data_IF_864571279393
#
_entry.id   IF_864571279393
#
_cell.length_a   1.000
_cell.length_b   1.000
_cell.length_c   1.000
_cell.angle_alpha   90.00
_cell.angle_beta   90.00
_cell.angle_gamma   90.00
#
_symmetry.space_group_name_H-M   'P 1'
#
loop_
_entity.id
_entity.type
_entity.pdbx_description
1 polymer ?
#
# COMPACT_ATOMS: atom_id res chain seq x y z
N UNK A 1 -42.34 0.88 8.91
CA UNK A 1 -43.00 1.87 8.21
C UNK A 1 -42.06 1.70 6.48
N UNK A 2 -42.51 1.87 5.45
CA UNK A 2 -42.66 0.94 4.00
C UNK A 2 -41.48 2.38 3.59
N UNK A 3 -40.59 1.53 2.98
CA UNK A 3 -39.73 2.14 1.44
C UNK A 3 -40.20 2.17 0.29
N UNK A 4 -41.38 2.58 0.09
CA UNK A 4 -42.18 3.16 -1.28
C UNK A 4 -41.81 4.43 -1.43
N UNK A 5 -40.78 4.62 -1.72
CA UNK A 5 -40.40 5.48 -2.93
C UNK A 5 -40.63 5.27 -4.48
N UNK A 6 -41.35 5.80 -5.25
CA UNK A 6 -41.34 5.47 -6.52
C UNK A 6 -40.35 4.50 -7.50
N UNK A 7 -40.90 3.54 -7.83
CA UNK A 7 -39.50 2.34 -8.72
C UNK A 7 -38.90 3.28 -9.90
N UNK A 8 -39.43 4.33 -10.27
CA UNK A 8 -38.97 5.45 -11.38
C UNK A 8 -37.39 6.17 -11.30
N UNK A 9 -37.07 5.86 -9.98
CA UNK A 9 -35.66 6.45 -9.33
C UNK A 9 -34.75 5.07 -9.38
N UNK A 10 -35.17 3.49 -9.63
CA UNK A 10 -34.22 2.83 -9.03
C UNK A 10 -33.82 1.81 -10.02
N UNK A 11 -32.91 1.58 -10.57
CA UNK A 11 -32.20 0.60 -11.66
C UNK A 11 -32.44 -0.54 -10.52
N UNK A 12 -32.66 -1.98 -10.85
CA UNK A 12 -32.43 -3.08 -10.62
C UNK A 12 -31.53 -4.18 -11.44
N UNK A 13 -30.21 -4.50 -10.98
CA UNK A 13 -29.49 -5.47 -12.10
C UNK A 13 -29.26 -6.92 -11.01
N UNK A 14 -29.69 -7.87 -11.96
CA UNK A 14 -29.22 -9.56 -11.69
C UNK A 14 -27.84 -9.56 -11.85
N UNK A 15 -27.21 -9.95 -10.74
CA UNK A 15 -25.86 -10.37 -10.82
C UNK A 15 -25.90 -11.70 -11.97
N UNK A 16 -24.86 -11.98 -12.92
CA UNK A 16 -24.99 -12.60 -13.83
C UNK A 16 -23.82 -13.95 -13.38
N UNK A 17 -24.03 -14.95 -13.66
CA UNK A 17 -23.28 -16.32 -13.28
C UNK A 17 -21.75 -15.94 -13.99
N UNK A 18 -21.30 -15.52 -14.35
CA UNK A 18 -20.02 -14.87 -15.09
C UNK A 18 -19.20 -13.55 -13.79
N UNK A 19 -20.46 -13.49 -12.92
CA UNK A 19 -19.82 -12.57 -11.78
C UNK A 19 -20.11 -13.26 -10.52
N UNK A 20 -20.43 -14.23 -10.13
CA UNK A 20 -20.22 -15.14 -9.43
C UNK A 20 -18.60 -15.26 -8.56
N UNK A 21 -19.10 -14.44 -7.21
CA UNK A 21 -17.72 -14.81 -6.53
C UNK A 21 -16.87 -13.09 -6.46
N UNK A 22 -17.52 -12.38 -7.65
CA UNK A 22 -16.90 -11.13 -7.78
C UNK A 22 -17.40 -10.25 -6.32
N UNK A 23 -16.32 -8.80 -6.45
CA UNK A 23 -16.52 -7.78 -5.68
C UNK A 23 -17.44 -6.99 -6.00
N UNK A 24 -18.61 -6.81 -4.92
CA UNK A 24 -19.93 -6.02 -5.38
C UNK A 24 -19.14 -4.80 -5.73
N UNK A 25 -18.16 -3.60 -4.87
CA UNK A 25 -17.56 -2.66 -5.49
C UNK A 25 -16.83 -2.48 -7.10
N UNK A 26 -16.38 -3.87 -7.81
CA UNK A 26 -16.25 -4.27 -8.81
C UNK A 26 -17.12 -4.32 -9.61
N UNK A 27 -18.38 -5.17 -9.63
CA UNK A 27 -19.60 -4.56 -10.30
C UNK A 27 -20.15 -3.71 -10.06
N UNK A 28 -20.06 -3.11 -9.42
CA UNK A 28 -20.71 -1.59 -9.50
C UNK A 28 -20.02 -0.66 -10.39
N UNK A 29 -18.60 -0.77 -10.25
CA UNK A 29 -17.84 0.26 -11.35
C UNK A 29 -18.02 -0.16 -12.81
N UNK A 30 -18.37 -1.89 -13.04
CA UNK A 30 -18.41 -2.18 -14.49
C UNK A 30 -19.93 -1.44 -15.16
N UNK A 31 -20.93 -1.23 -14.15
CA UNK A 31 -22.65 -1.24 -14.03
C UNK A 31 -22.44 0.52 -14.56
N UNK A 32 -21.55 1.47 -13.77
CA UNK A 32 -21.56 2.76 -13.74
C UNK A 32 -19.87 2.64 -14.16
N UNK A 33 -19.41 3.14 -15.11
CA UNK A 33 -18.64 3.55 -15.70
C UNK A 33 -17.69 4.39 -15.36
N UNK A 34 -16.43 5.03 -14.31
CA UNK A 34 -16.25 6.36 -14.06
C UNK A 34 -16.43 6.59 -12.70
N UNK A 35 -17.21 5.75 -11.83
CA UNK A 35 -17.80 5.78 -10.01
C UNK A 35 -16.63 5.74 -9.46
N UNK A 36 -16.13 6.48 -8.26
CA UNK A 36 -15.03 6.61 -8.02
C UNK A 36 -15.58 5.60 -6.55
N UNK A 37 -14.31 5.17 -5.87
CA UNK A 37 -13.81 3.91 -4.74
C UNK A 37 -15.09 4.67 -3.54
N UNK A 38 -14.65 5.72 -3.32
CA UNK A 38 -15.41 6.55 -2.14
C UNK A 38 -16.98 7.26 -2.31
N UNK A 39 -17.18 6.94 -3.89
CA UNK A 39 -18.53 7.45 -3.95
C UNK A 39 -19.42 5.84 -3.86
N UNK A 40 -18.77 4.95 -3.78
CA UNK A 40 -19.31 3.63 -4.14
C UNK A 40 -19.21 3.14 -2.76
N UNK A 41 -18.53 3.42 -1.83
CA UNK A 41 -18.41 3.58 -0.40
C UNK A 41 -19.52 4.43 0.31
N UNK A 42 -19.39 5.13 -0.18
CA UNK A 42 -20.39 6.05 0.59
C UNK A 42 -22.18 6.07 0.48
N UNK A 43 -22.28 5.47 -1.07
CA UNK A 43 -23.75 5.37 -1.44
C UNK A 43 -23.82 3.21 -1.04
N UNK A 44 -23.20 2.84 -0.57
CA UNK A 44 -22.72 1.55 0.34
C UNK A 44 -23.72 1.83 1.60
N UNK A 45 -22.57 2.74 2.17
CA UNK A 45 -22.80 3.04 3.93
C UNK A 45 -24.13 3.63 3.86
N UNK A 46 -24.31 4.28 2.74
CA UNK A 46 -25.62 5.50 3.54
C UNK A 46 -26.89 4.65 2.82
N UNK A 47 -26.98 3.74 2.43
CA UNK A 47 -27.64 2.43 1.91
C UNK A 47 -28.75 2.80 0.95
N UNK A 48 -28.02 3.55 -0.14
CA UNK A 48 -28.26 4.15 -1.38
C UNK A 48 -28.40 2.85 -2.56
N UNK A 49 -27.10 1.97 -2.37
CA UNK A 49 -27.00 0.88 -2.84
C UNK A 49 -27.19 -0.12 -2.22
N UNK A 50 -28.48 -1.02 -2.33
CA UNK A 50 -28.65 -2.37 -2.03
C UNK A 50 -28.17 -3.47 -2.56
N UNK A 51 -28.22 -4.90 -1.85
CA UNK A 51 -27.99 -6.14 -2.35
C UNK A 51 -28.97 -7.12 -1.81
N UNK A 52 -29.98 -7.33 -2.27
CA UNK A 52 -31.26 -8.09 -2.07
C UNK A 52 -31.76 -7.25 -0.74
N UNK A 53 -32.14 -6.39 -1.03
CA UNK A 53 -32.93 -5.38 -0.57
C UNK A 53 -32.21 -4.79 0.91
N UNK A 54 -30.56 -5.34 1.43
CA UNK A 54 -29.98 -4.89 2.14
C UNK A 54 -28.98 -4.65 1.87
N UNK A 55 -28.37 -4.08 3.02
CA UNK A 55 -26.82 -2.88 3.12
C UNK A 55 -25.94 -3.89 3.14
N UNK A 56 -24.92 -3.74 1.81
CA UNK A 56 -24.13 -4.65 2.10
C UNK A 56 -22.45 -3.79 1.56
N UNK A 57 -21.19 -4.65 2.22
CA UNK A 57 -20.01 -3.62 1.92
C UNK A 57 -19.35 -3.64 0.43
N UNK A 58 -18.57 -2.85 0.35
CA UNK A 58 -18.07 -2.60 -0.83
C UNK A 58 -17.24 -3.82 -1.46
N UNK A 59 -16.69 -5.04 0.00
CA UNK A 59 -16.26 -5.87 -0.66
C UNK A 59 -16.68 -7.00 -0.27
N UNK A 60 -18.27 -6.94 -0.55
CA UNK A 60 -18.59 -8.14 -0.54
C UNK A 60 -18.68 -9.36 -1.51
N UNK A 61 -19.14 -10.38 -1.55
CA UNK A 61 -18.80 -11.37 -2.39
C UNK A 61 -19.77 -11.74 -2.85
N UNK A 62 -20.14 -11.56 -4.21
CA UNK A 62 -21.34 -11.44 -5.42
C UNK A 62 -21.58 -12.98 -5.57
N UNK A 63 -23.07 -13.61 -4.94
CA UNK A 63 -23.69 -14.69 -6.08
C UNK A 63 -24.52 -14.65 -7.25
N UNK A 64 -24.54 -15.52 -7.97
CA UNK A 64 -25.28 -15.37 -9.17
C UNK A 64 -26.70 -15.46 -8.30
N UNK A 65 -27.66 -14.26 -9.59
CA UNK A 65 -29.31 -14.57 -9.11
C UNK A 65 -29.06 -13.06 -8.30
N UNK A 66 -28.03 -12.97 -7.48
CA UNK A 66 -28.49 -11.54 -6.84
C UNK A 66 -28.98 -10.00 -6.90
N UNK A 67 -29.88 -9.48 -6.60
CA UNK A 67 -30.60 -8.34 -7.06
C UNK A 67 -29.99 -7.13 -6.57
N UNK A 68 -29.17 -6.73 -7.23
CA UNK A 68 -28.38 -5.06 -6.82
C UNK A 68 -29.45 -4.19 -7.52
N UNK A 69 -29.80 -3.10 -6.71
CA UNK A 69 -30.04 -1.82 -6.40
C UNK A 69 -29.81 -0.64 -6.16
N UNK A 70 -29.72 0.37 -7.30
CA UNK A 70 -28.84 1.27 -7.50
C UNK A 70 -29.71 2.34 -8.41
N UNK A 71 -29.54 4.32 -7.98
CA UNK A 71 -29.79 4.98 -8.45
C UNK A 71 -29.78 5.03 -10.23
N UNK A 72 -31.04 5.23 -10.84
CA UNK A 72 -30.93 5.38 -11.96
C UNK A 72 -29.78 6.43 -12.81
N UNK A 73 -29.73 7.63 -12.19
CA UNK A 73 -28.85 8.60 -12.53
C UNK A 73 -27.55 8.71 -12.63
N UNK A 74 -27.06 7.83 -11.52
CA UNK A 74 -26.01 6.95 -11.92
C UNK A 74 -25.47 6.11 -12.94
N UNK A 75 -26.28 6.18 -13.91
CA UNK A 75 -26.22 5.36 -15.12
C UNK A 75 -25.86 6.35 -16.26
N UNK A 76 -26.57 8.01 -15.85
CA UNK A 76 -26.68 8.70 -16.89
C UNK A 76 -25.07 9.38 -17.19
N UNK A 77 -24.27 9.25 -15.83
CA UNK A 77 -22.74 9.91 -15.94
C UNK A 77 -22.07 9.10 -16.42
N UNK A 78 -21.81 10.01 -18.22
CA UNK A 78 -21.42 9.53 -18.79
C UNK A 78 -19.69 8.83 -18.48
N UNK A 79 -18.64 7.72 -19.29
CA UNK A 79 -18.00 7.89 -18.20
C UNK A 79 -17.28 8.69 -18.11
N UNK A 80 -16.72 9.24 -16.95
CA UNK A 80 -15.39 10.23 -17.14
C UNK A 80 -14.41 9.55 -17.35
N UNK A 81 -13.88 9.60 -18.70
CA UNK A 81 -13.04 9.25 -19.29
C UNK A 81 -12.00 8.87 -18.61
N UNK A 82 -11.30 7.88 -18.65
CA UNK A 82 -10.08 7.80 -17.08
C UNK A 82 -9.29 9.17 -17.82
N UNK A 83 -8.81 9.94 -17.34
CA UNK A 83 -7.48 10.72 -17.44
C UNK A 83 -6.96 10.53 -18.34
N UNK A 84 -6.55 10.08 -19.51
CA UNK A 84 -5.89 8.87 -20.05
C UNK A 84 -4.39 9.23 -19.30
N UNK A 85 -3.70 8.72 -18.96
CA UNK A 85 -2.26 8.48 -18.25
C UNK A 85 -1.66 9.06 -19.05
N UNK A 86 -0.97 10.45 -18.51
CA UNK A 86 -0.58 11.21 -19.58
C UNK A 86 1.02 10.89 -20.27
N UNK A 87 1.50 9.23 -19.67
CA UNK A 87 2.49 8.56 -19.58
C UNK A 87 3.19 8.18 -20.89
N UNK A 88 3.52 8.26 -21.83
CA UNK A 88 3.47 7.68 -23.36
C UNK A 88 4.31 6.22 -22.71
N UNK A 89 4.03 5.25 -23.77
CA UNK A 89 4.69 3.92 -23.70
C UNK A 89 6.37 3.93 -23.31
N UNK A 90 6.97 4.62 -24.01
CA UNK A 90 8.39 4.84 -24.23
C UNK A 90 8.59 5.53 -22.69
N UNK A 91 8.29 6.43 -22.11
CA UNK A 91 8.54 7.40 -20.82
C UNK A 91 8.03 6.32 -19.61
N UNK A 92 6.94 5.47 -19.90
CA UNK A 92 6.86 4.23 -18.84
C UNK A 92 7.66 3.36 -18.92
N UNK A 93 8.27 3.16 -19.83
CA UNK A 93 9.48 1.78 -20.04
C UNK A 93 10.97 2.39 -19.70
N UNK A 94 11.59 3.33 -19.58
CA UNK A 94 12.41 4.06 -19.31
C UNK A 94 12.05 4.40 -17.52
N UNK A 95 11.25 4.47 -17.17
CA UNK A 95 11.13 4.81 -15.76
C UNK A 95 11.03 3.28 -15.00
N UNK A 96 10.59 2.58 -15.72
CA UNK A 96 10.52 0.97 -14.96
C UNK A 96 11.93 0.31 -15.26
N UNK A 97 12.77 0.72 -16.48
CA UNK A 97 13.96 0.32 -16.53
C UNK A 97 14.72 1.12 -15.63
N UNK A 98 14.99 2.10 -15.20
CA UNK A 98 15.38 3.29 -14.11
C UNK A 98 15.54 2.51 -13.05
N UNK A 99 13.82 1.99 -12.50
CA UNK A 99 13.97 1.36 -11.13
C UNK A 99 13.98 -0.25 -11.25
N UNK A 100 14.50 -1.17 -12.56
CA UNK A 100 14.82 -2.41 -12.24
C UNK A 100 15.75 -2.55 -11.57
N UNK A 101 15.92 -3.64 -10.60
CA UNK A 101 16.63 -3.94 -9.59
C UNK A 101 17.15 -5.07 -9.38
N UNK A 102 16.45 -6.32 -9.63
CA UNK A 102 16.51 -7.56 -10.28
C UNK A 102 15.07 -8.05 -10.59
N UNK A 103 15.26 -9.50 -11.09
CA UNK A 103 14.38 -9.92 -11.68
C UNK A 103 14.63 -11.66 -11.46
N UNK A 104 13.45 -12.73 -11.59
CA UNK A 104 13.42 -14.11 -11.52
C UNK A 104 12.88 -14.40 -12.67
N UNK A 105 12.06 -15.46 -11.78
CA UNK A 105 11.45 -16.48 -13.70
C UNK A 105 10.15 -16.06 -12.93
N UNK A 106 9.70 -16.07 -11.86
CA UNK A 106 7.57 -15.45 -11.73
C UNK A 106 8.06 -14.17 -11.43
N UNK A 107 8.88 -13.25 -11.11
CA UNK A 107 8.97 -12.05 -10.29
C UNK A 107 9.82 -11.07 -11.10
N UNK A 108 9.40 -9.32 -10.70
CA UNK A 108 10.24 -8.56 -11.26
C UNK A 108 10.19 -7.62 -9.80
N UNK A 109 11.52 -7.05 -9.38
CA UNK A 109 11.93 -5.96 -8.44
C UNK A 109 12.22 -4.82 -8.85
N UNK A 110 11.60 -3.90 -8.46
CA UNK A 110 11.64 -2.45 -8.38
C UNK A 110 12.30 -1.31 -7.24
N UNK A 111 13.56 -0.40 -7.51
CA UNK A 111 13.87 0.01 -6.59
C UNK A 111 12.80 1.24 -6.35
N UNK A 112 11.95 1.36 -5.90
CA UNK A 112 10.55 2.29 -6.01
C UNK A 112 11.16 3.88 -4.74
N UNK A 113 11.41 4.59 -5.65
CA UNK A 113 12.13 5.85 -5.21
C UNK A 113 10.51 6.47 -4.00
N UNK A 114 11.34 7.21 -2.94
CA UNK A 114 10.19 7.96 -2.34
C UNK A 114 9.47 9.16 -3.05
N UNK A 115 8.27 9.28 -2.69
CA UNK A 115 7.34 9.82 -3.61
C UNK A 115 6.63 9.49 -4.52
N UNK A 116 7.34 8.81 -5.07
CA UNK A 116 6.06 7.48 -6.13
C UNK A 116 5.23 6.85 -5.50
N UNK A 117 4.12 7.02 -5.50
CA UNK A 117 2.84 6.04 -5.37
C UNK A 117 3.18 4.92 -5.86
N UNK A 118 2.45 3.65 -5.54
CA UNK A 118 1.91 2.41 -5.72
C UNK A 118 0.78 2.63 -6.88
N UNK A 119 -0.11 3.36 -6.42
CA UNK A 119 -1.45 2.94 -6.92
C UNK A 119 -2.06 4.09 -6.52
N UNK A 120 -3.09 4.56 -7.76
CA UNK A 120 -3.29 5.79 -7.91
C UNK A 120 -4.86 5.61 -6.94
N UNK A 121 -5.00 6.94 -6.65
CA UNK A 121 -5.92 7.76 -5.20
C UNK A 121 -6.10 9.13 -5.60
N UNK A 122 -7.25 9.71 -4.51
CA UNK A 122 -7.37 10.84 -4.69
C UNK A 122 -6.35 11.88 -4.88
N UNK A 123 -6.26 12.70 -6.22
CA UNK A 123 -5.36 13.09 -6.46
C UNK A 123 -4.15 12.80 -6.94
N UNK A 124 -3.73 11.62 -7.16
CA UNK A 124 -2.38 11.03 -7.87
C UNK A 124 -2.26 10.52 -9.13
N UNK A 125 -1.80 11.73 -9.66
CA UNK A 125 -1.99 10.96 -11.66
C UNK A 125 -1.07 10.08 -12.16
N UNK A 126 0.16 10.12 -11.20
CA UNK A 126 1.37 9.41 -11.16
C UNK A 126 1.96 8.16 -10.29
N UNK A 127 1.95 6.95 -10.35
CA UNK A 127 1.91 5.99 -9.96
C UNK A 127 2.38 4.39 -10.61
N UNK A 128 3.19 3.57 -10.11
CA UNK A 128 3.39 2.48 -10.73
C UNK A 128 2.48 1.55 -11.71
N UNK A 129 1.25 1.71 -10.35
CA UNK A 129 0.34 0.80 -11.93
C UNK A 129 -0.50 1.34 -12.91
N UNK A 130 -0.09 2.61 -13.39
CA UNK A 130 -0.40 3.36 -14.28
C UNK A 130 1.05 3.08 -15.42
N UNK A 131 2.02 3.27 -14.75
CA UNK A 131 3.10 2.96 -15.84
C UNK A 131 3.10 1.60 -16.13
N UNK A 132 2.71 0.65 -15.46
CA UNK A 132 2.48 -1.11 -15.75
C UNK A 132 1.28 -0.87 -16.75
N UNK A 133 0.39 0.09 -16.68
CA UNK A 133 -0.65 -0.23 -17.54
C UNK A 133 -0.66 0.71 -19.43
N UNK A 134 0.32 1.34 -18.88
CA UNK A 134 0.72 2.33 -20.46
C UNK A 134 1.95 1.02 -20.94
N UNK A 135 2.45 0.61 -20.43
CA UNK A 135 3.41 -1.05 -21.39
C UNK A 135 2.64 -1.87 -21.51
N UNK A 136 1.29 -2.18 -21.27
CA UNK A 136 0.96 -3.74 -21.59
C UNK A 136 0.17 -3.40 -22.86
N UNK A 137 0.97 -4.05 -23.68
CA UNK A 137 0.14 -4.26 -24.82
C UNK A 137 -1.11 -4.89 -25.14
N UNK A 138 -0.69 -6.10 -24.17
CA UNK A 138 -1.76 -7.40 -23.67
C UNK A 138 -2.33 -7.41 -22.21
N UNK A 139 -3.08 -7.05 -21.75
CA UNK A 139 -3.40 -7.25 -20.21
C UNK A 139 -2.96 -9.00 -19.55
N UNK A 140 -2.99 -9.76 -20.59
CA UNK A 140 -2.24 -11.29 -20.16
C UNK A 140 -1.16 -10.92 -19.99
N UNK A 141 -0.22 -10.20 -20.48
CA UNK A 141 1.40 -10.59 -20.52
C UNK A 141 1.57 -9.16 -19.65
N UNK A 142 0.67 -8.27 -18.90
CA UNK A 142 1.14 -7.01 -17.78
C UNK A 142 2.38 -7.63 -16.59
N UNK A 143 3.00 -6.96 -16.29
CA UNK A 143 2.98 -6.82 -14.57
C UNK A 143 1.84 -7.00 -13.21
N UNK A 144 1.95 -7.30 -12.54
CA UNK A 144 1.23 -7.27 -11.63
C UNK A 144 1.72 -6.95 -10.21
N UNK A 145 0.86 -6.05 -9.71
CA UNK A 145 1.60 -5.98 -8.28
C UNK A 145 0.81 -6.82 -7.52
N UNK A 146 1.31 -7.18 -6.36
CA UNK A 146 1.47 -8.35 -5.57
C UNK A 146 1.50 -8.29 -4.11
N UNK A 147 2.27 -6.56 -3.99
CA UNK A 147 2.24 -6.02 -2.78
C UNK A 147 1.73 -4.53 -2.67
N UNK A 148 2.22 -3.71 -1.84
CA UNK A 148 2.33 -2.43 -1.55
C UNK A 148 3.37 -1.98 -0.65
N UNK A 149 4.07 -0.36 -1.20
CA UNK A 149 4.75 0.41 -0.05
C UNK A 149 3.97 1.82 0.03
N UNK A 150 4.05 2.38 0.81
CA UNK A 150 4.02 3.63 1.21
C UNK A 150 4.62 4.94 -0.13
N UNK A 151 3.55 5.69 -0.31
CA UNK A 151 4.14 7.08 -1.48
C UNK A 151 5.61 7.51 -1.27
N UNK A 152 5.84 7.71 0.39
CA UNK A 152 7.03 7.74 1.20
C UNK A 152 7.85 7.31 1.31
N UNK A 153 7.83 5.95 1.33
CA UNK A 153 8.30 4.56 1.69
C UNK A 153 9.47 4.45 0.16
N UNK A 154 10.71 4.17 0.08
CA UNK A 154 11.21 3.86 -0.43
C UNK A 154 11.58 2.37 -0.66
N UNK A 155 12.46 1.79 -1.50
CA UNK A 155 12.87 0.39 -1.81
C UNK A 155 12.08 -1.01 -2.14
N UNK A 156 12.09 -1.52 -2.23
CA UNK A 156 11.61 -3.16 -3.36
C UNK A 156 10.38 -2.95 -3.01
N UNK A 157 9.50 -2.98 -4.84
CA UNK A 157 8.54 -3.32 -4.43
C UNK A 157 8.66 -4.23 -5.96
N UNK A 158 7.84 -5.55 -5.22
CA UNK A 158 7.70 -6.95 -5.61
C UNK A 158 6.72 -6.80 -7.08
N UNK A 159 7.03 -6.94 -8.38
CA UNK A 159 5.43 -7.14 -9.24
C UNK A 159 5.50 -8.86 -9.58
N UNK A 160 5.43 -9.25 -10.28
CA UNK A 160 4.38 -10.56 -10.88
C UNK A 160 4.49 -10.90 -12.61
N UNK A 161 4.84 -11.67 -12.92
CA UNK A 161 5.35 -11.71 -14.13
C UNK A 161 4.02 -12.26 -15.22
N UNK A 162 3.14 -12.88 -14.36
CA UNK A 162 1.93 -13.52 -14.84
C UNK A 162 0.82 -13.98 -13.70
N UNK A 163 0.06 -14.43 -14.30
CA UNK A 163 -1.22 -14.31 -13.26
C UNK A 163 -1.20 -15.36 -12.41
N UNK A 164 -0.42 -16.55 -12.72
CA UNK A 164 -0.45 -17.43 -11.78
C UNK A 164 0.79 -16.98 -10.80
N UNK A 165 1.60 -16.10 -11.01
CA UNK A 165 2.94 -15.84 -10.25
C UNK A 165 2.33 -14.87 -9.39
N UNK A 166 1.04 -13.72 -10.19
CA UNK A 166 0.58 -13.27 -8.96
C UNK A 166 -0.64 -13.63 -7.71
N UNK A 167 -1.15 -14.98 -7.64
CA UNK A 167 -1.70 -15.33 -7.15
C UNK A 167 -0.78 -15.96 -5.93
N UNK A 168 0.33 -16.86 -6.40
CA UNK A 168 0.90 -17.42 -5.80
C UNK A 168 1.72 -16.12 -4.66
N UNK A 169 2.27 -15.20 -5.18
CA UNK A 169 3.09 -14.47 -4.57
C UNK A 169 2.01 -12.95 -4.01
N UNK A 170 0.92 -13.00 -4.03
CA UNK A 170 0.42 -12.39 -3.07
C UNK A 170 -0.44 -13.85 -1.86
N UNK A 171 -0.47 -14.95 -2.05
CA UNK A 171 -0.79 -15.77 -1.26
C UNK A 171 0.67 -15.75 -0.20
N UNK A 172 1.82 -15.84 -0.76
CA UNK A 172 2.68 -15.78 -0.08
C UNK A 172 2.95 -14.53 0.71
N UNK A 173 2.97 -13.63 0.44
CA UNK A 173 2.71 -11.90 1.45
C UNK A 173 1.65 -12.15 2.31
N UNK A 174 0.27 -12.35 2.04
CA UNK A 174 -0.62 -12.49 3.06
C UNK A 174 -0.58 -14.10 4.09
N UNK A 175 0.33 -14.79 3.38
CA UNK A 175 0.86 -15.85 4.79
C UNK A 175 2.21 -15.13 5.41
N UNK A 176 2.73 -14.60 5.42
CA UNK A 176 3.92 -14.07 5.98
C UNK A 176 5.51 -15.01 5.35
N UNK A 177 5.06 -15.78 4.37
CA UNK A 177 6.00 -16.44 4.07
C UNK A 177 7.09 -15.02 3.53
N UNK A 178 6.89 -13.94 2.95
CA UNK A 178 7.97 -13.62 2.30
C UNK A 178 8.36 -12.44 3.67
N UNK A 179 9.62 -12.77 3.84
CA UNK A 179 10.32 -12.01 4.80
C UNK A 179 10.62 -10.40 4.73
N UNK A 180 10.45 -9.41 5.29
CA UNK A 180 10.54 -8.00 4.77
C UNK A 180 11.57 -7.72 5.91
N UNK A 181 12.76 -6.66 5.88
CA UNK A 181 13.39 -6.29 6.47
C UNK A 181 13.70 -4.44 5.96
N UNK A 182 13.22 -3.48 7.04
CA UNK A 182 12.96 -2.20 6.62
C UNK A 182 14.17 -1.51 7.23
N UNK A 183 14.96 -0.45 6.64
CA UNK A 183 15.44 0.39 7.53
C UNK A 183 14.99 1.61 7.68
N UNK A 184 15.00 2.35 8.91
CA UNK A 184 14.63 3.89 8.87
C UNK A 184 15.64 4.01 10.34
N UNK A 185 15.50 5.37 9.74
CA UNK A 185 16.27 6.80 11.06
C UNK A 185 15.18 7.01 11.83
N UNK A 186 15.03 6.95 13.43
CA UNK A 186 14.23 7.77 13.97
C UNK A 186 14.95 8.45 14.93
N UNK A 187 13.93 9.25 15.25
CA UNK A 187 14.27 10.27 15.90
C UNK A 187 14.16 9.95 17.90
N UNK A 188 15.24 9.94 18.60
CA UNK A 188 15.29 9.23 19.19
C UNK A 188 16.28 7.81 19.86
N UNK A 189 16.60 7.51 21.07
CA UNK A 189 17.04 5.87 21.09
C UNK A 189 16.39 4.62 21.64
N UNK A 190 15.79 4.25 20.46
CA UNK A 190 15.02 2.78 21.11
C UNK A 190 15.81 1.67 22.11
N UNK A 191 15.04 0.61 22.69
CA UNK A 191 16.41 -0.42 22.95
C UNK A 191 17.07 -0.83 22.09
N UNK A 192 17.78 -1.57 22.75
CA UNK A 192 18.41 -2.17 21.33
C UNK A 192 17.79 -3.03 20.21
N UNK A 193 17.16 -3.69 21.09
CA UNK A 193 15.90 -4.87 19.87
C UNK A 193 14.65 -4.93 20.68
N UNK A 194 13.96 -5.05 20.09
CA UNK A 194 12.38 -5.34 20.70
C UNK A 194 11.36 -5.99 19.41
N UNK A 195 10.23 -5.55 20.33
CA UNK A 195 8.75 -6.16 19.69
C UNK A 195 7.72 -4.99 20.19
N UNK A 196 6.69 -4.85 19.68
CA UNK A 196 5.57 -3.90 19.28
C UNK A 196 4.64 -4.72 18.53
N UNK A 197 3.99 -5.08 19.64
CA UNK A 197 2.58 -5.92 19.44
C UNK A 197 1.28 -4.66 19.91
N UNK A 198 0.90 -3.86 18.67
CA UNK A 198 0.19 -2.67 19.09
C UNK A 198 -1.04 -2.52 17.57
N UNK A 199 -2.58 -3.14 18.55
CA UNK A 199 -3.29 -3.25 17.06
C UNK A 199 -3.81 -1.70 16.96
N UNK A 200 -3.96 -2.02 15.05
CA UNK A 200 -4.34 -0.75 14.65
C UNK A 200 -5.46 -0.73 13.56
N UNK A 201 -6.05 0.67 13.87
CA UNK A 201 -7.67 0.88 13.23
C UNK A 201 -7.49 1.65 12.80
N UNK A 202 -8.46 2.17 11.46
CA UNK A 202 -8.56 2.98 10.69
C UNK A 202 -9.32 4.19 11.33
N UNK A 203 -9.27 5.18 11.85
CA UNK A 203 -10.17 6.20 11.96
C UNK A 203 -10.80 7.41 10.75
N UNK A 204 -11.75 7.87 11.09
CA UNK A 204 -12.15 8.67 10.03
C UNK A 204 -12.10 10.19 11.03
N UNK A 205 -11.07 10.59 9.89
CA UNK A 205 -10.82 12.15 10.60
C UNK A 205 -10.92 13.45 9.81
N UNK A 206 -10.99 14.34 10.48
CA UNK A 206 -11.80 15.78 9.10
C UNK A 206 -11.09 16.44 8.13
N UNK A 207 -9.34 15.59 8.44
CA UNK A 207 -8.52 15.82 7.35
C UNK A 207 -8.28 14.35 6.44
N UNK A 208 -8.78 13.88 6.70
CA UNK A 208 -9.41 12.48 5.79
C UNK A 208 -8.60 11.02 6.74
N UNK A 209 -9.00 10.03 6.41
CA UNK A 209 -8.99 8.90 7.52
C UNK A 209 -7.13 8.67 7.73
N UNK A 210 -6.83 8.18 9.25
CA UNK A 210 -5.73 8.08 9.70
C UNK A 210 -5.69 6.85 10.62
N UNK A 211 -4.61 6.20 10.56
CA UNK A 211 -5.00 4.71 11.08
C UNK A 211 -3.91 5.20 12.31
N UNK A 212 -4.64 4.57 13.13
CA UNK A 212 -3.62 4.83 15.06
C UNK A 212 -4.21 3.58 15.52
N UNK A 213 -3.24 3.53 16.69
CA UNK A 213 -3.51 2.24 18.00
C UNK A 213 -4.16 2.28 18.39
N UNK A 214 -5.42 1.31 18.39
CA UNK A 214 -6.15 1.04 19.35
C UNK A 214 -6.39 -0.45 19.48
N UNK A 215 -6.90 -0.46 20.54
CA UNK A 215 -7.53 -2.21 21.13
C UNK A 215 -8.29 -2.96 20.49
N UNK A 216 -9.14 -2.55 20.12
CA UNK A 216 -10.63 -2.58 18.90
C UNK A 216 -9.59 -3.24 17.27
N UNK A 217 -8.51 -2.72 17.05
CA UNK A 217 -8.17 -2.54 15.78
C UNK A 217 -7.37 -4.21 15.67
N UNK A 218 -7.02 -4.44 14.32
CA UNK A 218 -6.18 -5.26 13.57
C UNK A 218 -4.86 -5.63 14.14
N UNK A 219 -5.02 -7.04 14.49
CA UNK A 219 -3.41 -7.29 14.99
C UNK A 219 -2.39 -6.48 14.03
N UNK A 220 -1.58 -6.03 14.85
CA UNK A 220 -0.35 -5.54 14.12
C UNK A 220 1.27 -6.03 15.25
N UNK A 221 2.05 -6.55 14.60
CA UNK A 221 3.20 -7.01 15.36
C UNK A 221 4.76 -6.33 14.06
N UNK A 222 5.61 -5.74 14.83
CA UNK A 222 6.85 -5.09 14.41
C UNK A 222 7.50 -5.72 15.27
N UNK A 223 9.08 -6.36 15.04
CA UNK A 223 10.46 -6.37 15.47
C UNK A 223 11.04 -5.65 15.31
N UNK A 224 12.19 -5.29 15.66
CA UNK A 224 12.80 -3.85 15.70
C UNK A 224 14.20 -4.59 16.24
N UNK A 225 15.26 -3.89 15.56
CA UNK A 225 16.56 -3.99 16.12
C UNK A 225 17.57 -2.50 15.90
N UNK A 226 18.75 -2.09 16.78
CA UNK A 226 19.06 -0.91 16.32
C UNK A 226 20.31 -0.99 15.83
N UNK A 227 20.71 -0.81 14.73
CA UNK A 227 21.68 -1.29 14.49
C UNK A 227 22.82 0.02 14.39
N UNK A 228 22.65 0.75 14.52
CA UNK A 228 23.73 2.63 14.79
C UNK A 228 22.94 3.49 15.12
N UNK A 229 23.88 4.70 15.99
CA UNK A 229 23.53 5.54 16.55
C UNK A 229 24.62 6.73 16.84
N UNK A 230 24.84 7.78 16.00
CA UNK A 230 25.84 8.53 16.06
C UNK A 230 26.04 9.21 17.56
N UNK A 231 25.14 9.30 18.60
CA UNK A 231 24.73 9.93 19.41
C UNK A 231 23.31 9.45 20.04
N UNK A 232 23.24 10.81 20.90
CA UNK A 232 21.88 10.33 21.73
C UNK A 232 20.15 10.74 20.84
N UNK A 233 20.40 11.53 19.94
CA UNK A 233 19.33 12.12 18.74
C UNK A 233 18.55 11.31 17.83
N UNK A 234 19.33 10.58 17.39
CA UNK A 234 19.00 9.94 16.27
C UNK A 234 19.55 7.89 16.40
N UNK A 235 18.79 6.94 16.00
CA UNK A 235 19.23 5.85 15.48
C UNK A 235 18.73 5.06 14.08
N UNK A 236 19.87 4.21 13.39
CA UNK A 236 19.68 3.73 12.35
C UNK A 236 18.61 2.25 12.68
N UNK A 237 17.73 2.01 12.25
CA UNK A 237 16.73 0.51 13.05
C UNK A 237 17.11 -0.37 11.78
N UNK A 238 16.54 -1.31 12.04
CA UNK A 238 15.91 -2.46 11.09
C UNK A 238 14.63 -2.89 11.64
N UNK A 239 14.07 -2.49 10.70
CA UNK A 239 12.45 -3.12 11.46
C UNK A 239 12.01 -4.12 10.54
N UNK A 240 11.01 -5.63 11.07
CA UNK A 240 10.46 -6.62 10.75
C UNK A 240 8.71 -6.60 11.31
N UNK A 241 8.19 -6.01 9.96
CA UNK A 241 6.52 -6.31 10.01
C UNK A 241 6.44 -7.69 9.95
N UNK A 242 6.03 -8.22 10.99
CA UNK A 242 5.41 -10.05 11.17
C UNK A 242 3.79 -9.38 10.26
N UNK A 243 3.22 -8.58 10.18
CA UNK A 243 2.13 -8.49 9.88
C UNK A 243 2.04 -6.96 8.59
N UNK A 244 1.10 -6.58 8.36
CA UNK A 244 1.33 -5.68 6.67
C UNK A 244 -0.01 -4.42 6.94
N UNK A 245 -0.25 -3.74 7.68
CA UNK A 245 -1.28 -3.01 8.09
C UNK A 245 -0.67 -1.45 7.59
N UNK A 246 -1.71 -0.86 6.83
CA UNK A 246 -1.17 0.38 6.29
C UNK A 246 -0.81 1.28 7.38
N UNK A 247 0.74 1.91 6.84
CA UNK A 247 1.75 2.71 7.77
C UNK A 247 1.75 2.08 9.03
N UNK A 248 2.07 0.73 8.84
CA UNK A 248 2.16 -0.09 10.26
C UNK A 248 3.73 0.69 11.11
N UNK A 249 4.65 0.34 10.02
CA UNK A 249 5.84 0.97 10.96
C UNK A 249 5.94 2.47 11.36
N UNK A 250 5.49 2.94 10.87
CA UNK A 250 5.68 4.83 11.16
C UNK A 250 4.96 4.91 12.30
N UNK A 251 3.63 3.94 12.59
CA UNK A 251 2.57 4.09 13.90
C UNK A 251 3.08 3.30 15.17
N UNK A 252 3.85 2.03 14.74
CA UNK A 252 4.92 1.56 16.09
C UNK A 252 5.77 2.51 16.49
N UNK A 253 6.76 2.68 15.44
CA UNK A 253 7.90 3.68 15.72
C UNK A 253 7.25 5.08 16.21
N UNK A 254 6.10 5.57 16.14
CA UNK A 254 5.68 6.68 16.56
C UNK A 254 5.02 6.22 18.00
N UNK A 255 4.46 5.51 18.31
CA UNK A 255 3.82 4.92 19.34
C UNK A 255 5.24 4.85 20.39
N UNK A 256 6.05 4.16 19.91
CA UNK A 256 7.46 3.76 20.84
C UNK A 256 8.25 4.89 21.39
N UNK A 257 7.97 5.85 20.93
CA UNK A 257 8.27 7.14 21.35
C UNK A 257 9.69 8.02 20.79
N UNK A 258 9.89 6.37 19.30
CA UNK A 258 10.97 7.33 18.58
C UNK A 258 10.54 7.17 17.17
N UNK A 259 10.00 8.42 16.38
CA UNK A 259 9.01 8.52 15.54
C UNK A 259 9.96 8.33 14.44
N UNK A 260 10.12 7.63 13.03
CA UNK A 260 10.82 7.80 11.89
C UNK A 260 11.05 9.33 11.49
N UNK A 261 12.33 9.38 11.34
CA UNK A 261 12.06 10.77 10.51
C UNK A 261 11.94 11.10 9.43
N UNK A 262 11.35 12.43 9.74
CA UNK A 262 10.74 13.38 8.35
C UNK A 262 8.95 12.51 8.28
N UNK A 263 8.56 11.55 9.42
CA UNK A 263 7.18 11.61 9.42
C UNK A 263 6.01 12.20 9.85
N UNK A 264 5.98 13.75 9.65
CA UNK A 264 5.43 14.59 9.65
C UNK A 264 3.47 13.95 9.56
N UNK A 265 3.75 13.23 9.64
CA UNK A 265 1.78 12.45 9.94
C UNK A 265 1.81 11.75 11.07
N UNK A 266 2.60 11.18 12.00
CA UNK A 266 2.76 10.16 13.31
C UNK A 266 3.40 10.49 13.93
N UNK A 267 4.69 11.27 13.42
CA UNK A 267 5.52 12.09 14.59
C UNK A 267 5.68 13.89 14.97
N UNK A 268 4.94 14.41 13.96
CA UNK A 268 4.60 15.73 13.72
C UNK A 268 6.07 16.59 13.71
N UNK A 269 6.58 17.44 14.77
CA UNK A 269 7.13 18.03 14.88
C UNK A 269 8.53 17.31 15.90
N UNK A 270 8.27 16.09 16.92
CA UNK A 270 9.30 14.95 16.68
C UNK A 270 9.99 13.81 16.05
N UNK A 271 9.18 13.86 14.80
CA UNK A 271 10.21 13.74 13.86
C UNK A 271 11.20 14.34 12.94
N UNK A 272 11.49 15.70 13.38
CA UNK A 272 12.61 16.08 12.74
C UNK A 272 13.65 16.84 13.82
N UNK A 273 14.52 16.07 13.75
CA UNK A 273 15.68 16.49 14.51
C UNK A 273 16.42 17.54 14.43
N UNK A 274 16.70 17.60 13.11
CA UNK A 274 17.00 18.69 12.83
C UNK A 274 18.15 18.63 11.79
N UNK A 275 19.21 19.57 11.87
CA UNK A 275 20.62 19.18 11.44
C UNK A 275 20.66 18.82 10.18
N UNK A 276 21.29 18.09 9.42
CA UNK A 276 21.96 17.47 8.12
C UNK A 276 20.53 16.06 7.98
N UNK A 277 19.36 16.09 8.35
CA UNK A 277 18.84 14.88 8.40
C UNK A 277 17.60 15.63 7.43
N UNK A 278 17.10 15.26 6.15
CA UNK A 278 16.15 15.67 5.75
C UNK A 278 14.81 15.54 6.04
N UNK A 279 14.26 16.57 5.82
CA UNK A 279 12.35 16.48 6.01
C UNK A 279 11.69 15.61 5.19
N UNK A 280 12.48 14.72 4.87
CA UNK A 280 11.42 13.66 4.19
C UNK A 280 11.14 12.29 4.81
N UNK A 281 10.64 11.43 4.48
CA UNK A 281 10.26 10.21 5.37
C UNK A 281 11.64 9.44 5.12
N UNK A 282 12.51 8.89 5.96
CA UNK A 282 13.38 8.00 6.17
C UNK A 282 12.66 6.76 6.64
N UNK A 283 12.01 5.73 5.58
CA UNK A 283 11.74 4.41 5.54
C UNK A 283 11.68 3.92 4.34
N UNK A 284 13.14 2.55 4.24
CA UNK A 284 12.88 2.29 3.27
C UNK A 284 12.67 0.54 3.14
N UNK A 285 11.94 -0.02 1.95
CA UNK A 285 11.66 -1.54 2.27
C UNK A 285 13.21 -1.95 1.47
N UNK A 286 14.37 -2.65 2.60
CA UNK A 286 15.84 -2.75 2.28
C UNK A 286 15.92 -4.39 1.83
N UNK A 287 15.08 -5.09 2.43
CA UNK A 287 15.01 -6.35 1.69
C UNK A 287 14.37 -7.13 2.14
N UNK A 288 13.79 -8.22 1.09
CA UNK A 288 12.96 -9.29 0.67
C UNK A 288 13.56 -10.67 0.49
N UNK A 289 13.31 -11.69 1.55
CA UNK A 289 13.64 -13.00 1.21
C UNK A 289 12.08 -13.52 0.85
N UNK A 290 12.21 -14.79 -0.74
CA UNK A 290 11.60 -15.05 -1.07
C UNK A 290 11.13 -16.61 -0.34
N UNK A 291 10.23 -17.33 -0.95
CA UNK A 291 9.97 -18.80 -0.69
C UNK A 291 10.66 -19.45 -1.62
N UNK A 292 11.52 -19.26 -2.43
CA UNK A 292 12.32 -19.86 -3.13
C UNK A 292 13.74 -20.16 -3.26
N UNK A 293 13.85 -19.05 -2.15
CA UNK A 293 15.80 -18.67 -1.48
C UNK A 293 16.02 -17.74 -2.30
N UNK A 294 15.18 -16.95 -3.14
CA UNK A 294 16.09 -15.89 -3.36
C UNK A 294 15.71 -14.67 -2.47
N UNK A 295 16.78 -13.99 -2.24
CA UNK A 295 17.13 -12.63 -1.61
C UNK A 295 17.57 -11.33 -2.73
N UNK A 296 16.61 -10.30 -2.20
CA UNK A 296 16.78 -9.05 -2.65
C UNK A 296 17.13 -7.78 -2.20
N UNK A 297 18.15 -7.08 -2.20
CA UNK A 297 18.46 -5.97 -1.97
C UNK A 297 18.48 -4.76 -2.38
N UNK A 298 17.80 -3.98 -1.76
CA UNK A 298 17.44 -2.50 -2.92
C UNK A 298 19.04 -1.59 -2.24
N UNK A 299 19.35 -0.65 -3.04
CA UNK A 299 20.44 0.46 -2.30
C UNK A 299 19.57 1.71 -2.26
N UNK A 300 19.81 2.41 -0.81
CA UNK A 300 19.36 3.34 -0.33
C UNK A 300 18.86 4.41 -1.23
N UNK A 301 17.70 4.82 -1.23
CA UNK A 301 17.06 6.37 -1.40
C UNK A 301 18.18 7.08 -1.33
N UNK A 302 18.59 8.14 -2.51
CA UNK A 302 19.34 9.18 -1.92
C UNK A 302 19.02 9.90 -0.79
N UNK A 303 17.82 10.52 -0.84
CA UNK A 303 17.74 11.61 0.69
C UNK A 303 18.54 10.63 2.05
N UNK A 304 17.55 9.36 1.72
CA UNK A 304 18.42 9.00 2.77
C UNK A 304 19.68 8.37 3.31
N UNK A 305 20.04 7.63 1.80
CA UNK A 305 21.72 7.67 1.65
C UNK A 305 22.73 9.07 2.14
N UNK A 306 22.12 10.00 1.92
CA UNK A 306 23.13 11.43 1.93
C UNK A 306 22.63 11.38 3.67
N UNK A 307 21.67 11.33 4.33
CA UNK A 307 21.14 11.76 5.81
C UNK A 307 22.68 10.67 6.46
N UNK A 308 22.21 9.17 6.26
CA UNK A 308 23.02 8.66 6.63
C UNK A 308 24.86 8.69 6.64
N UNK A 309 25.44 8.95 5.24
CA UNK A 309 26.81 9.80 5.32
C UNK A 309 27.17 11.07 6.05
N UNK A 310 26.08 12.07 5.91
CA UNK A 310 26.12 13.44 7.06
C UNK A 310 26.01 13.43 8.51
N UNK A 311 25.88 11.93 8.98
CA UNK A 311 25.66 11.13 9.96
C UNK A 311 27.06 9.92 10.34
N UNK A 312 27.56 10.02 9.70
CA UNK A 312 28.66 8.66 9.72
C UNK A 312 28.04 7.52 9.91
N UNK A 313 26.89 7.38 9.43
CA UNK A 313 26.36 5.74 9.69
C UNK A 313 26.55 5.39 8.63
N UNK A 314 26.93 3.85 8.81
CA UNK A 314 26.72 2.88 7.48
C UNK A 314 25.84 2.00 7.30
N UNK A 315 25.45 1.53 5.68
CA UNK A 315 24.41 0.47 6.06
C UNK A 315 24.71 -0.54 6.10
N UNK A 316 23.74 -1.35 6.67
CA UNK A 316 24.76 -2.46 6.91
C UNK A 316 25.06 -3.38 6.07
N UNK A 317 25.84 -4.47 5.96
CA UNK A 317 26.02 -5.55 4.70
C UNK A 317 25.26 -6.05 4.38
N UNK A 318 25.05 -6.67 3.19
CA UNK A 318 24.20 -6.96 2.29
C UNK A 318 23.38 -8.58 2.92
N UNK A 319 24.80 -9.19 3.41
CA UNK A 319 24.43 -10.43 4.33
C UNK A 319 23.94 -10.14 5.78
N UNK A 320 23.37 -8.80 6.44
CA UNK A 320 22.85 -8.63 7.97
C UNK A 320 21.55 -9.21 7.40
N UNK A 321 21.20 -9.62 8.42
CA UNK A 321 20.13 -10.88 9.04
C UNK A 321 19.34 -10.26 10.34
N UNK A 322 18.06 -10.51 9.96
CA UNK A 322 17.23 -10.35 11.25
C UNK A 322 17.48 -11.45 11.94
N UNK A 323 18.15 -11.56 13.28
CA UNK A 323 17.79 -12.94 14.12
C UNK A 323 16.53 -13.37 14.49
N UNK A 324 16.64 -14.48 14.35
CA UNK A 324 15.00 -15.39 14.64
C UNK A 324 15.32 -15.44 16.17
N UNK A 325 14.91 -14.61 17.31
CA UNK A 325 14.59 -14.92 18.73
C UNK A 325 13.80 -15.89 18.86
#
# INVERSE_FOLDING_TARGET
MGDDAPDAQWRRETVPTTEDGARLDRFVRRLVPGIGQGQIERLLRNGVIRLDGAKAKSSTRLAAGQVLRLPKHLASTAPATPKPLTVSRADAARQLDDMMLAEGRDWLALAKPSGLAVQGGTGTSRHIDGLLQALAADPATRLRLVHRIDKDTSGILLLAKSVPAARDLTAAFQRHRIKKTYLALVNGLPDDAGRIDAPLRKMAGAKGDRMQVDASGQSATTLYKQLDHPGRKVALMALRPLTGRTHQLRIHMAHNGTPICGDGKYGGEAAHPGGMVARRLHLHAWQLALPDGSEIVAPLDGHMKASLDALGMAVPAQDWRFEES
#
